data_IF_799917078762
#
_entry.id   IF_799917078762
#
_cell.length_a   1.000
_cell.length_b   1.000
_cell.length_c   1.000
_cell.angle_alpha   90.00
_cell.angle_beta   90.00
_cell.angle_gamma   90.00
#
_symmetry.space_group_name_H-M   'P 1'
#
loop_
_entity.id
_entity.type
_entity.pdbx_description
1 polymer ?
#
# COMPACT_ATOMS: atom_id res chain seq x y z
N UNK A 1 49.42 -33.71 49.15
CA UNK A 1 49.59 -34.75 48.96
C UNK A 1 48.21 -35.97 48.19
N UNK A 2 48.04 -36.24 46.74
CA UNK A 2 48.56 -36.12 45.54
C UNK A 2 47.67 -35.41 44.62
N UNK A 3 48.79 -34.76 43.63
CA UNK A 3 47.75 -34.43 42.40
C UNK A 3 47.74 -35.67 41.05
N UNK A 4 46.49 -35.62 40.50
CA UNK A 4 46.31 -36.03 39.16
C UNK A 4 45.16 -35.88 38.73
N UNK A 5 44.53 -34.84 37.57
CA UNK A 5 45.18 -34.44 36.31
C UNK A 5 44.83 -33.63 35.38
N UNK A 6 45.06 -33.26 34.41
CA UNK A 6 43.36 -32.02 33.78
C UNK A 6 42.81 -33.09 32.48
N UNK A 7 41.81 -32.87 32.42
CA UNK A 7 41.89 -32.94 30.35
C UNK A 7 40.72 -32.18 30.17
N UNK A 8 41.37 -31.02 29.88
CA UNK A 8 40.29 -29.88 28.88
C UNK A 8 39.93 -30.81 27.68
N UNK A 9 38.85 -30.52 27.16
CA UNK A 9 38.10 -30.67 25.82
C UNK A 9 37.35 -29.46 25.47
N UNK A 10 37.84 -28.27 25.19
CA UNK A 10 36.98 -27.52 24.04
C UNK A 10 36.16 -27.90 23.36
N UNK A 11 35.20 -27.87 22.87
CA UNK A 11 34.59 -28.22 21.66
C UNK A 11 32.88 -28.20 20.87
N UNK A 12 32.27 -26.91 20.93
CA UNK A 12 31.84 -26.12 19.90
C UNK A 12 30.20 -26.42 20.47
N UNK A 13 29.88 -25.53 21.36
CA UNK A 13 28.37 -25.56 21.22
C UNK A 13 27.74 -25.08 19.58
N UNK A 14 27.25 -25.69 18.89
CA UNK A 14 26.38 -25.50 17.97
C UNK A 14 24.69 -25.01 18.14
N UNK A 15 25.04 -23.89 18.01
CA UNK A 15 23.76 -22.67 18.62
C UNK A 15 22.86 -23.43 17.33
N UNK A 16 21.69 -23.75 17.90
CA UNK A 16 20.30 -23.90 16.40
C UNK A 16 19.97 -22.33 15.99
N UNK A 17 20.66 -22.29 15.17
CA UNK A 17 20.37 -21.23 14.40
C UNK A 17 18.65 -21.55 14.36
N UNK A 18 17.53 -20.62 15.41
CA UNK A 18 16.24 -21.29 14.89
C UNK A 18 15.75 -19.91 13.42
N UNK A 19 15.63 -21.41 12.85
CA UNK A 19 14.90 -20.86 11.23
C UNK A 19 13.68 -19.59 11.44
N UNK A 20 13.73 -18.83 11.55
CA UNK A 20 12.76 -18.52 11.08
C UNK A 20 12.11 -18.72 10.17
N UNK A 21 10.90 -19.01 10.31
CA UNK A 21 9.67 -19.63 9.41
C UNK A 21 8.92 -17.87 8.75
N UNK A 22 9.92 -17.23 7.72
CA UNK A 22 9.20 -15.81 7.08
C UNK A 22 7.84 -17.20 6.33
N UNK A 23 6.30 -16.53 7.24
CA UNK A 23 5.02 -16.63 6.22
C UNK A 23 5.65 -16.27 4.76
N UNK A 24 4.79 -16.99 4.32
CA UNK A 24 5.07 -16.79 2.50
C UNK A 24 4.08 -15.41 2.99
N UNK A 25 4.99 -14.35 2.19
CA UNK A 25 4.07 -13.10 2.09
C UNK A 25 2.93 -13.58 0.91
N UNK A 26 1.42 -13.75 1.02
CA UNK A 26 0.79 -14.08 0.14
C UNK A 26 1.01 -12.79 -1.03
N UNK A 27 1.31 -13.04 -2.09
CA UNK A 27 1.02 -12.42 -3.20
C UNK A 27 -0.23 -11.81 -3.82
N UNK A 28 0.19 -10.69 -3.99
CA UNK A 28 -0.60 -9.95 -4.10
C UNK A 28 -2.05 -10.45 -5.55
N UNK A 29 -3.48 -10.74 -4.85
CA UNK A 29 -4.39 -11.13 -6.39
C UNK A 29 -5.21 -10.28 -7.20
N UNK A 30 -4.49 -9.55 -8.47
CA UNK A 30 -5.49 -8.85 -9.15
C UNK A 30 -6.94 -9.05 -8.96
N UNK A 31 -7.22 -10.78 -9.37
CA UNK A 31 -8.56 -10.75 -9.85
C UNK A 31 -9.27 -10.95 -8.35
N UNK A 32 -8.36 -11.15 -7.09
CA UNK A 32 -9.67 -10.47 -6.02
C UNK A 32 -9.69 -9.14 -5.61
N UNK A 33 -8.25 -8.13 -6.22
CA UNK A 33 -8.57 -6.74 -6.12
C UNK A 33 -9.63 -6.17 -7.06
N UNK A 34 -9.90 -6.45 -8.45
CA UNK A 34 -11.11 -6.69 -9.22
C UNK A 34 -12.05 -6.68 -7.96
N UNK A 35 -12.62 -7.64 -7.58
CA UNK A 35 -13.78 -7.72 -6.93
C UNK A 35 -13.92 -6.91 -5.99
N UNK A 36 -12.94 -6.96 -5.20
CA UNK A 36 -12.59 -5.58 -3.99
C UNK A 36 -13.14 -4.05 -4.69
N UNK A 37 -12.46 -3.89 -5.83
CA UNK A 37 -12.92 -2.37 -6.62
C UNK A 37 -14.37 -1.88 -6.99
N UNK A 38 -15.61 -3.80 -6.73
CA UNK A 38 -16.79 -3.02 -6.05
C UNK A 38 -17.03 -2.20 -5.25
N UNK A 39 -16.31 -1.91 -4.22
CA UNK A 39 -16.30 -0.96 -2.93
C UNK A 39 -15.72 0.67 -3.58
N UNK A 40 -15.11 0.40 -4.59
CA UNK A 40 -14.07 1.74 -4.59
C UNK A 40 -14.98 2.42 -5.70
N UNK A 41 -15.93 1.28 -6.50
CA UNK A 41 -16.72 2.32 -7.62
C UNK A 41 -17.87 3.11 -7.57
N UNK A 42 -18.13 3.29 -6.38
CA UNK A 42 -18.78 4.27 -5.61
C UNK A 42 -18.58 5.52 -5.55
N UNK A 43 -17.54 5.77 -5.49
CA UNK A 43 -16.34 7.16 -6.07
C UNK A 43 -15.77 7.08 -7.12
N UNK A 44 -15.14 6.26 -7.36
CA UNK A 44 -14.50 6.25 -8.54
C UNK A 44 -14.56 5.47 -9.85
N UNK A 45 -14.11 5.56 -11.22
CA UNK A 45 -14.03 4.91 -12.42
C UNK A 45 -12.72 4.40 -12.36
N UNK A 46 -12.79 3.93 -13.81
CA UNK A 46 -11.21 3.64 -14.50
C UNK A 46 -11.58 3.60 -15.63
N UNK A 47 -10.95 4.62 -16.05
CA UNK A 47 -11.57 4.87 -17.95
C UNK A 47 -9.56 5.18 -18.45
N UNK A 48 -9.67 4.98 -19.59
CA UNK A 48 -8.45 5.76 -20.71
C UNK A 48 -8.56 6.86 -21.16
N UNK A 49 -9.86 6.76 -21.45
CA UNK A 49 -10.64 8.05 -22.16
C UNK A 49 -11.49 7.65 -23.38
N UNK A 50 -11.22 6.29 -23.54
CA UNK A 50 -11.12 5.36 -25.21
C UNK A 50 -11.99 4.19 -24.85
N UNK A 51 -12.07 3.94 -23.34
CA UNK A 51 -12.59 2.66 -22.89
C UNK A 51 -12.68 2.95 -21.27
N UNK A 52 -13.73 2.53 -21.11
CA UNK A 52 -14.68 2.34 -19.58
C UNK A 52 -13.97 1.18 -19.39
N UNK A 53 -13.49 1.19 -18.38
CA UNK A 53 -12.38 -0.26 -17.79
C UNK A 53 -13.16 -0.77 -16.33
N UNK A 54 -13.59 -0.17 -15.53
CA UNK A 54 -15.00 0.15 -14.63
C UNK A 54 -15.60 1.47 -14.51
N UNK A 55 -16.79 1.32 -14.77
CA UNK A 55 -17.64 2.17 -14.49
C UNK A 55 -17.94 2.64 -13.22
N UNK A 56 -17.69 3.82 -12.78
CA UNK A 56 -18.33 3.96 -10.96
C UNK A 56 -18.58 5.31 -11.22
N UNK A 57 -18.13 6.20 -10.04
CA UNK A 57 -18.72 7.49 -9.70
C UNK A 57 -17.30 8.29 -10.08
N UNK A 58 -17.62 9.73 -9.90
CA UNK A 58 -16.97 11.26 -10.34
C UNK A 58 -16.44 11.75 -9.04
N UNK A 59 -17.40 11.63 -7.61
CA UNK A 59 -16.89 12.43 -6.57
C UNK A 59 -15.26 11.73 -5.88
N UNK A 60 -14.84 10.92 -6.47
CA UNK A 60 -12.90 10.77 -6.22
C UNK A 60 -13.01 10.60 -7.80
N UNK A 61 -11.66 10.56 -8.18
CA UNK A 61 -10.68 10.72 -9.21
C UNK A 61 -10.85 9.53 -9.83
N UNK A 62 -10.38 9.62 -11.28
CA UNK A 62 -10.38 8.56 -12.35
C UNK A 62 -9.02 7.76 -11.42
N UNK A 63 -9.34 6.34 -11.55
CA UNK A 63 -7.84 5.62 -11.03
C UNK A 63 -6.81 5.11 -12.24
N UNK A 64 -7.35 5.02 -13.41
CA UNK A 64 -6.63 4.81 -14.68
C UNK A 64 -5.27 5.20 -14.25
N UNK A 65 -4.36 4.27 -14.58
CA UNK A 65 -2.88 5.20 -14.60
C UNK A 65 -2.62 5.66 -13.30
N UNK A 66 -3.30 5.31 -12.21
CA UNK A 66 -2.92 5.63 -10.75
C UNK A 66 -1.15 5.25 -10.29
N UNK A 67 -0.71 4.05 -10.57
CA UNK A 67 0.28 3.77 -9.88
C UNK A 67 1.20 4.54 -10.90
N UNK A 68 2.03 4.76 -10.10
CA UNK A 68 3.48 5.34 -10.95
C UNK A 68 2.99 7.40 -10.60
N UNK A 69 1.47 7.34 -10.58
CA UNK A 69 1.36 8.71 -10.33
C UNK A 69 1.80 9.62 -9.45
N UNK A 70 2.01 11.26 -9.34
CA UNK A 70 1.88 11.75 -8.38
C UNK A 70 0.25 12.25 -7.75
N UNK A 71 0.64 11.99 -5.92
CA UNK A 71 -0.53 12.27 -5.31
C UNK A 71 -1.36 13.68 -5.89
N UNK A 72 -2.97 13.56 -5.85
CA UNK A 72 -3.50 15.25 -6.16
C UNK A 72 -3.22 15.55 -7.71
N UNK A 73 -3.01 15.15 -8.45
CA UNK A 73 -2.49 15.39 -9.82
C UNK A 73 -3.44 15.56 -11.11
N UNK A 74 -4.61 14.92 -11.22
CA UNK A 74 -5.63 14.51 -12.00
C UNK A 74 -5.98 16.10 -12.40
N UNK A 75 -6.01 16.53 -13.60
CA UNK A 75 -5.76 18.01 -14.37
C UNK A 75 -7.74 17.81 -14.06
N UNK A 76 -8.49 18.70 -13.62
CA UNK A 76 -9.92 19.07 -13.85
C UNK A 76 -10.56 18.49 -12.33
N UNK A 77 -9.76 17.66 -11.67
CA UNK A 77 -10.14 17.36 -10.04
C UNK A 77 -10.23 18.15 -9.26
N UNK A 78 -10.68 18.08 -8.45
CA UNK A 78 -10.57 18.91 -6.84
C UNK A 78 -10.36 18.41 -5.65
N UNK A 79 -8.90 18.38 -5.77
CA UNK A 79 -8.40 17.45 -4.54
C UNK A 79 -8.37 18.40 -3.29
N UNK A 80 -8.47 17.78 -1.91
CA UNK A 80 -8.45 17.96 -1.15
C UNK A 80 -6.93 18.73 -0.39
N UNK A 81 -6.71 20.03 0.32
CA UNK A 81 -5.41 20.67 0.10
C UNK A 81 -4.03 19.76 0.77
N UNK A 82 -4.25 19.16 1.43
CA UNK A 82 -3.06 18.13 2.40
C UNK A 82 -2.57 16.92 1.08
N UNK A 83 -3.45 16.85 0.46
CA UNK A 83 -3.37 15.31 -0.69
C UNK A 83 -2.59 16.31 -1.59
N UNK A 84 -2.82 17.25 -2.32
CA UNK A 84 -2.11 18.18 -2.61
C UNK A 84 -0.70 18.15 -2.49
N UNK A 85 -0.27 19.17 -1.43
CA UNK A 85 0.68 19.41 -0.31
C UNK A 85 1.81 17.74 -0.47
N UNK A 86 1.32 16.61 -0.34
CA UNK A 86 1.89 15.15 -0.04
C UNK A 86 2.31 15.10 -1.51
N UNK A 87 1.69 15.57 -2.69
CA UNK A 87 2.24 15.13 -3.87
C UNK A 87 3.38 15.93 -4.25
N UNK A 88 3.33 17.15 -3.13
CA UNK A 88 3.87 18.26 -3.59
C UNK A 88 5.43 17.69 -3.03
N UNK A 89 5.51 17.43 -1.90
CA UNK A 89 6.43 16.94 -1.11
C UNK A 89 6.98 15.58 -1.96
N UNK A 90 6.65 15.02 -2.63
CA UNK A 90 7.19 14.15 -3.48
C UNK A 90 6.74 12.56 -3.44
N UNK A 91 5.26 12.66 -2.49
CA UNK A 91 4.44 11.60 -2.77
C UNK A 91 4.05 11.06 -4.15
N UNK A 92 4.47 10.05 -4.42
CA UNK A 92 3.93 9.16 -5.92
C UNK A 92 3.29 7.79 -5.51
N UNK A 93 2.11 6.98 -6.37
CA UNK A 93 1.39 6.05 -5.59
C UNK A 93 2.38 5.01 -6.65
N UNK A 94 2.96 4.46 -5.64
CA UNK A 94 2.91 2.60 -6.14
C UNK A 94 1.85 1.64 -5.22
N UNK A 95 2.18 0.87 -5.57
CA UNK A 95 1.07 -0.55 -4.98
C UNK A 95 1.41 -0.34 -3.61
N UNK A 96 3.12 -0.36 -2.54
CA UNK A 96 2.86 -0.30 -1.61
C UNK A 96 2.08 1.15 -0.74
N UNK A 97 2.33 2.03 -1.82
CA UNK A 97 1.33 3.17 -1.09
C UNK A 97 -0.25 3.37 -1.46
N UNK A 98 -0.46 2.79 -1.70
CA UNK A 98 -2.16 2.32 -2.44
C UNK A 98 -2.56 1.83 -1.52
N UNK A 99 -1.85 0.73 -0.77
CA UNK A 99 -2.40 -0.27 -0.08
C UNK A 99 -2.30 0.26 1.85
N UNK A 100 -1.26 0.79 1.62
CA UNK A 100 -1.35 2.06 2.75
C UNK A 100 -2.29 3.04 3.22
N UNK A 101 -2.16 3.68 2.02
CA UNK A 101 -3.45 4.36 2.08
C UNK A 101 -4.69 4.40 2.44
N UNK A 102 -5.27 2.94 1.43
CA UNK A 102 -6.53 2.76 1.48
C UNK A 102 -7.06 2.37 2.92
N UNK A 103 -6.38 1.88 3.77
CA UNK A 103 -6.66 1.22 5.06
C UNK A 103 -6.91 2.56 6.16
N UNK A 104 -6.36 3.66 5.83
CA UNK A 104 -6.28 4.74 6.43
C UNK A 104 -6.07 5.94 5.68
N UNK A 105 -7.00 6.72 5.04
CA UNK A 105 -6.36 7.81 4.59
C UNK A 105 -5.62 9.16 4.87
N UNK A 106 -6.85 8.77 5.86
CA UNK A 106 -6.43 10.32 7.04
C UNK A 106 -5.06 10.15 7.85
N UNK A 107 -4.87 8.50 8.00
CA UNK A 107 -3.81 8.45 9.01
C UNK A 107 -2.67 8.83 8.12
N UNK A 108 -3.02 8.31 7.27
CA UNK A 108 -1.67 7.99 6.20
C UNK A 108 -1.10 9.40 5.40
N UNK A 109 -1.93 10.47 5.72
CA UNK A 109 -1.63 11.83 4.93
C UNK A 109 -1.15 12.53 6.15
N UNK A 110 -1.57 12.16 7.69
CA UNK A 110 -0.82 13.08 8.80
C UNK A 110 0.71 12.52 9.40
N UNK A 111 0.48 10.90 9.09
CA UNK A 111 2.15 10.20 9.18
C UNK A 111 2.92 10.96 7.74
N UNK A 112 2.15 10.79 6.20
CA UNK A 112 3.78 11.62 5.59
C UNK A 112 3.85 12.96 5.11
N UNK A 113 2.87 13.81 6.13
CA UNK A 113 3.42 14.90 6.18
C UNK A 113 3.97 15.64 7.30
N UNK A 114 3.96 15.15 8.76
CA UNK A 114 4.38 15.12 9.56
C UNK A 114 3.36 15.51 10.64
N UNK A 115 1.64 16.09 9.76
CA UNK A 115 1.01 17.00 10.15
C UNK A 115 -0.14 16.00 10.93
N UNK A 116 -0.69 16.09 12.25
CA UNK A 116 -1.79 15.59 12.90
C UNK A 116 -2.75 16.39 12.47
N UNK A 117 -2.92 17.47 11.85
CA UNK A 117 -4.32 18.05 11.37
C UNK A 117 -4.95 17.82 9.76
N UNK A 118 -3.96 17.33 9.53
CA UNK A 118 -4.09 16.69 7.72
C UNK A 118 -4.70 16.35 7.46
N UNK A 119 -6.10 15.86 6.49
CA UNK A 119 -7.36 15.74 6.64
C UNK A 119 -7.00 14.87 4.55
N UNK A 120 -7.71 13.68 4.42
CA UNK A 120 -8.42 12.96 3.79
C UNK A 120 -9.61 13.25 3.62
N UNK A 121 -10.23 14.34 2.26
CA UNK A 121 -11.37 14.12 1.72
C UNK A 121 -11.62 12.33 1.25
N UNK A 122 -11.33 11.24 0.86
CA UNK A 122 -11.28 9.85 1.29
C UNK A 122 -11.75 9.34 2.69
N UNK A 123 -13.28 9.41 3.13
CA UNK A 123 -13.41 8.35 4.15
C UNK A 123 -13.46 7.39 4.62
N UNK A 124 -13.59 6.31 3.17
CA UNK A 124 -13.97 5.26 3.38
C UNK A 124 -12.67 4.56 3.77
N UNK A 125 -12.34 3.62 4.62
CA UNK A 125 -10.96 2.52 4.78
C UNK A 125 -11.43 1.09 4.63
N UNK A 126 -10.51 0.53 4.25
CA UNK A 126 -10.43 -0.94 3.47
C UNK A 126 -9.29 -1.81 4.56
N UNK A 127 -10.01 -1.85 5.60
CA UNK A 127 -8.82 -2.72 6.23
C UNK A 127 -8.26 -4.27 5.78
N UNK A 128 -8.80 -4.86 4.51
CA UNK A 128 -7.59 -5.81 4.51
C UNK A 128 -8.04 -5.89 2.75
N UNK A 129 -6.90 -6.65 2.07
CA UNK A 129 -6.88 -6.43 0.86
C UNK A 129 -6.72 -4.97 0.25
N UNK A 130 -5.75 -4.19 0.47
CA UNK A 130 -5.49 -2.97 -0.04
C UNK A 130 -4.44 -3.52 -1.40
N UNK A 131 -3.30 -4.42 -0.92
CA UNK A 131 -2.76 -5.20 -2.10
C UNK A 131 -3.36 -5.74 -2.92
N UNK A 132 -4.11 -6.48 -2.85
CA UNK A 132 -5.16 -6.92 -4.03
C UNK A 132 -5.52 -5.61 -5.02
N UNK A 133 -5.91 -5.03 -4.31
CA UNK A 133 -6.58 -3.48 -4.76
C UNK A 133 -5.59 -2.89 -5.73
N UNK A 134 -4.63 -2.75 -5.10
CA UNK A 134 -3.49 -2.24 -5.67
C UNK A 134 -2.57 -2.92 -6.78
N UNK A 135 -2.81 -4.36 -6.56
CA UNK A 135 -2.60 -5.21 -8.15
C UNK A 135 -3.24 -4.96 -9.05
N UNK A 136 -4.44 -5.05 -8.71
CA UNK A 136 -5.33 -4.78 -9.91
C UNK A 136 -5.31 -3.61 -10.58
N UNK A 137 -5.18 -1.97 -9.44
CA UNK A 137 -5.07 -0.77 -10.39
C UNK A 137 -3.47 -0.62 -11.04
N UNK A 138 -2.53 -1.76 -11.12
CA UNK A 138 -1.51 -1.76 -11.32
C UNK A 138 -1.73 -2.58 -12.95
N UNK A 139 -2.47 -3.93 -13.10
CA UNK A 139 -2.76 -4.47 -14.38
C UNK A 139 -3.68 -4.25 -14.97
N UNK A 140 -4.70 -2.75 -14.78
CA UNK A 140 -5.46 -2.58 -15.78
C UNK A 140 -5.13 -0.84 -16.05
N UNK A 141 -3.47 -0.41 -15.98
CA UNK A 141 -3.05 0.44 -16.36
C UNK A 141 -2.33 0.86 -17.59
N UNK A 142 -2.15 -0.82 -17.95
CA UNK A 142 -1.40 -0.69 -18.78
C UNK A 142 -1.78 -0.84 -20.40
#
# INVERSE_FOLDING_TARGET
>A
MKQVAKLAAIGTAFGIMGLGAAAPAAAADAAAGEKLFARCKACHEISNGDEVIQRGGKTGPNLYGVIGRKAGSVEGFRYGPDLVAAGEKGLAWTEAEIAEYVADPRAFLQAYLDDKSAKSSMTFKLNKGGEDVAAYLASVAQ
#
